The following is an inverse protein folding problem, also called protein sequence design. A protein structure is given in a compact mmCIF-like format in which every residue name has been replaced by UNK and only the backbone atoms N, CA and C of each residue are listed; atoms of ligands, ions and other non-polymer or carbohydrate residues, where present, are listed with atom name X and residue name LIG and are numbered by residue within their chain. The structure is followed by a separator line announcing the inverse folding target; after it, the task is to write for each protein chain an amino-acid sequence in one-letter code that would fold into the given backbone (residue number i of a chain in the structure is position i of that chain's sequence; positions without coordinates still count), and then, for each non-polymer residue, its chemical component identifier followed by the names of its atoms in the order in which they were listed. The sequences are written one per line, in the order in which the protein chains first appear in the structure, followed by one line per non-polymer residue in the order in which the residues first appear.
data_IF_144577212250
#
_entry.id   IF_144577212250
#
_cell.length_a   1.000
_cell.length_b   1.000
_cell.length_c   1.000
_cell.angle_alpha   90.00
_cell.angle_beta   90.00
_cell.angle_gamma   90.00
#
_symmetry.space_group_name_H-M   'P 1'
#
loop_
_entity.id
_entity.type
_entity.pdbx_description
1 polymer ?
#
# COMPACT_ATOMS: atom_id res chain seq x y z
N UNK A 1 3.15 49.17 -6.88
CA UNK A 1 2.88 47.79 -5.72
C UNK A 1 3.46 46.51 -5.81
N UNK A 2 3.92 46.04 -4.14
CA UNK A 2 4.14 44.91 -3.68
C UNK A 2 3.19 43.88 -4.22
N UNK A 3 3.53 42.07 -4.85
CA UNK A 3 2.44 41.63 -5.03
C UNK A 3 1.45 40.85 -3.79
N UNK A 4 2.60 40.80 -2.64
CA UNK A 4 1.75 40.34 -1.39
C UNK A 4 0.26 41.57 -0.98
N UNK A 5 0.83 42.69 -1.12
CA UNK A 5 -0.13 43.89 -0.55
C UNK A 5 -1.35 43.82 -1.76
N UNK A 6 -1.11 43.14 -3.16
CA UNK A 6 -2.13 43.33 -4.43
C UNK A 6 -3.09 42.17 -4.02
N UNK A 7 -2.65 40.71 -3.44
CA UNK A 7 -3.05 39.85 -2.78
C UNK A 7 -4.14 39.87 -1.71
N UNK A 8 -3.35 40.48 -0.89
CA UNK A 8 -4.38 40.96 0.32
C UNK A 8 -5.63 41.74 -0.15
N UNK A 9 -5.12 42.98 -0.94
CA UNK A 9 -6.29 44.15 -0.88
C UNK A 9 -7.36 43.27 -2.13
N UNK A 10 -7.18 42.69 -2.86
CA UNK A 10 -7.93 41.96 -3.95
C UNK A 10 -8.15 40.91 -3.85
N UNK A 11 -8.15 40.34 -2.71
CA UNK A 11 -8.61 38.54 -2.54
C UNK A 11 -10.23 38.29 -3.14
N UNK A 12 -10.79 39.09 -2.97
CA UNK A 12 -12.35 39.00 -3.79
C UNK A 12 -12.33 38.46 -5.00
N UNK A 13 -11.83 39.47 -5.91
CA UNK A 13 -11.99 39.22 -6.98
C UNK A 13 -10.66 37.69 -7.64
N UNK A 14 -9.88 37.33 -6.77
CA UNK A 14 -9.01 36.13 -7.07
C UNK A 14 -10.19 35.21 -6.73
N UNK A 15 -10.59 35.53 -5.26
CA UNK A 15 -11.42 34.31 -4.97
C UNK A 15 -12.55 34.03 -6.44
N UNK A 16 -13.12 34.84 -6.47
CA UNK A 16 -14.83 34.79 -7.56
C UNK A 16 -13.87 34.37 -8.84
N UNK A 17 -12.78 34.32 -9.55
CA UNK A 17 -12.19 34.10 -10.61
C UNK A 17 -11.70 32.21 -10.04
N UNK A 18 -11.04 32.04 -9.42
CA UNK A 18 -10.85 30.41 -8.48
C UNK A 18 -12.36 29.57 -8.52
N UNK A 19 -13.32 30.33 -7.62
CA UNK A 19 -14.92 29.85 -7.55
C UNK A 19 -15.32 29.51 -9.50
N UNK A 20 -14.73 30.11 -10.17
CA UNK A 20 -15.74 30.19 -11.62
C UNK A 20 -14.48 29.24 -12.29
N UNK A 21 -13.56 28.97 -11.86
CA UNK A 21 -12.81 27.56 -12.25
C UNK A 21 -13.42 26.67 -12.27
N UNK A 22 -13.03 26.56 -10.75
CA UNK A 22 -13.26 25.33 -9.83
C UNK A 22 -14.86 24.42 -10.13
N UNK A 23 -15.57 25.23 -10.23
CA UNK A 23 -17.10 25.12 -11.31
C UNK A 23 -17.33 23.83 -12.26
N UNK A 24 -16.11 24.41 -13.27
CA UNK A 24 -16.05 24.17 -14.47
C UNK A 24 -15.35 22.67 -14.05
N UNK A 25 -15.24 21.76 -13.13
CA UNK A 25 -14.18 20.86 -13.23
C UNK A 25 -14.88 19.72 -12.60
N UNK A 26 -16.55 19.17 -13.68
CA UNK A 26 -16.85 18.24 -13.90
C UNK A 26 -16.60 16.99 -13.73
N UNK A 27 -17.32 15.88 -13.58
CA UNK A 27 -18.40 15.65 -12.58
C UNK A 27 -17.96 15.95 -10.95
N UNK A 28 -17.19 16.13 -10.42
CA UNK A 28 -16.63 16.27 -9.11
C UNK A 28 -17.33 17.81 -8.67
N UNK A 29 -17.04 18.83 -9.17
CA UNK A 29 -17.98 19.87 -8.72
C UNK A 29 -19.24 20.27 -9.06
N UNK A 30 -19.70 19.45 -9.84
CA UNK A 30 -21.12 19.35 -9.90
C UNK A 30 -22.26 19.34 -8.29
N UNK A 31 -21.63 18.64 -7.65
CA UNK A 31 -22.32 18.40 -6.60
C UNK A 31 -21.87 19.41 -5.29
N UNK A 32 -20.70 20.17 -5.84
CA UNK A 32 -20.58 21.15 -4.73
C UNK A 32 -21.54 22.57 -4.82
N UNK A 33 -21.60 23.48 -3.35
CA UNK A 33 -21.83 24.62 -3.24
C UNK A 33 -21.30 25.63 -3.52
N UNK A 34 -20.98 26.57 -3.76
CA UNK A 34 -20.07 28.10 -4.07
C UNK A 34 -19.22 28.31 -3.26
N UNK A 35 -19.67 28.03 -2.05
CA UNK A 35 -19.16 28.43 -0.10
C UNK A 35 -17.59 27.20 -0.32
N UNK A 36 -18.34 25.80 -0.84
CA UNK A 36 -17.63 24.96 -0.84
C UNK A 36 -16.44 24.57 -1.83
N UNK A 37 -16.81 25.19 -3.01
CA UNK A 37 -15.72 25.45 -4.18
C UNK A 37 -14.69 26.67 -3.78
N UNK A 38 -14.44 27.83 -3.03
CA UNK A 38 -14.02 28.30 -2.45
C UNK A 38 -12.95 27.90 -1.33
N UNK A 39 -13.49 27.09 -0.61
CA UNK A 39 -12.99 26.28 0.33
C UNK A 39 -11.83 27.28 1.23
N UNK A 40 -10.41 26.40 1.33
CA UNK A 40 -9.39 27.18 2.07
C UNK A 40 -8.92 27.95 0.78
N UNK A 41 -8.93 28.06 -0.26
CA UNK A 41 -8.22 29.43 -1.31
C UNK A 41 -7.84 30.78 -0.22
N UNK A 42 -9.09 31.09 0.11
CA UNK A 42 -8.22 32.64 1.20
C UNK A 42 -7.57 32.44 2.06
N UNK A 43 -7.02 31.33 2.81
CA UNK A 43 -6.41 31.09 3.51
C UNK A 43 -4.63 30.46 2.69
N UNK A 44 -5.14 30.04 1.79
CA UNK A 44 -3.76 29.69 0.72
C UNK A 44 -3.05 30.95 0.78
N UNK A 45 -4.42 31.78 -0.39
CA UNK A 45 -3.71 32.93 -0.48
C UNK A 45 -3.08 34.49 0.53
N UNK A 46 -4.22 34.21 1.90
CA UNK A 46 -2.85 34.67 2.99
C UNK A 46 -1.61 33.65 3.39
N UNK A 47 -1.60 32.35 3.30
CA UNK A 47 0.09 32.25 3.53
C UNK A 47 0.60 32.51 2.75
N UNK A 48 0.42 32.65 1.36
CA UNK A 48 1.14 33.01 0.46
C UNK A 48 1.85 34.40 -0.05
N UNK A 49 0.58 35.61 0.94
CA UNK A 49 1.01 37.12 1.00
C UNK A 49 1.88 37.02 2.08
N UNK A 50 1.66 35.97 2.71
CA UNK A 50 2.83 35.93 4.34
C UNK A 50 4.12 35.60 4.28
N UNK A 51 3.89 34.70 3.34
CA UNK A 51 5.56 34.29 2.55
C UNK A 51 6.45 35.54 1.71
N UNK A 52 5.64 35.91 1.20
CA UNK A 52 6.12 37.36 0.17
C UNK A 52 6.85 38.11 1.24
N UNK A 53 6.02 38.53 2.47
CA UNK A 53 6.31 39.50 3.24
C UNK A 53 7.64 38.80 4.30
N UNK A 54 7.93 37.73 4.18
CA UNK A 54 9.14 37.08 4.94
C UNK A 54 10.55 37.84 4.32
N UNK A 55 11.23 37.58 5.20
CA UNK A 55 12.77 37.77 4.62
C UNK A 55 13.20 36.41 4.69
N UNK A 56 14.14 36.15 3.51
CA UNK A 56 14.83 34.87 3.04
C UNK A 56 16.15 35.25 2.43
N UNK A 57 16.95 33.89 2.67
CA UNK A 57 18.37 33.57 2.72
C UNK A 57 18.38 33.85 1.58
N UNK A 58 19.34 33.40 0.08
CA UNK A 58 19.17 32.87 -0.86
C UNK A 58 19.47 31.56 -0.78
N UNK A 59 19.97 30.73 0.33
CA UNK A 59 20.16 29.30 1.07
C UNK A 59 18.63 29.13 1.31
N UNK A 60 17.33 29.80 2.09
CA UNK A 60 16.34 29.18 2.05
C UNK A 60 15.52 29.49 0.71
N UNK A 61 15.90 30.21 0.01
CA UNK A 61 15.19 29.71 -1.45
C UNK A 61 15.66 29.07 -1.87
N UNK A 62 16.65 28.65 -2.55
CA UNK A 62 16.90 27.45 -3.05
C UNK A 62 16.38 26.38 -2.62
N UNK A 63 17.09 25.86 -1.12
CA UNK A 63 15.82 24.74 -0.23
C UNK A 63 14.25 24.67 -0.85
N UNK A 64 13.83 25.78 -0.95
CA UNK A 64 11.93 25.97 -0.98
C UNK A 64 12.08 25.47 -2.87
N UNK A 65 12.96 25.94 -3.29
CA UNK A 65 12.79 25.86 -4.79
C UNK A 65 13.16 24.11 -5.67
N UNK A 66 13.90 23.61 -4.68
CA UNK A 66 14.01 21.79 -4.71
C UNK A 66 13.38 21.45 -3.70
N UNK A 67 12.00 21.83 -2.59
CA UNK A 67 11.03 21.10 -2.23
C UNK A 67 11.85 20.57 -0.58
N UNK A 68 13.06 20.98 -0.11
CA UNK A 68 13.30 20.95 1.02
C UNK A 68 13.20 21.81 1.87
N UNK A 69 12.24 22.32 1.93
CA UNK A 69 11.59 23.67 3.04
C UNK A 69 11.20 22.97 4.18
N UNK A 70 11.84 23.18 5.34
CA UNK A 70 11.78 22.78 6.65
C UNK A 70 9.96 22.88 6.37
N UNK A 71 8.99 21.50 7.12
CA UNK A 71 7.72 21.55 7.88
C UNK A 71 7.66 22.71 8.92
N UNK A 72 6.50 23.62 8.65
CA UNK A 72 5.91 24.37 9.52
C UNK A 72 5.41 23.67 11.20
N UNK A 73 6.49 24.33 11.76
CA UNK A 73 6.69 23.93 13.17
C UNK A 73 5.68 23.56 14.60
N UNK A 74 4.27 24.41 13.62
CA UNK A 74 3.10 24.58 14.85
C UNK A 74 2.09 24.33 14.13
N UNK A 75 2.09 23.85 12.59
CA UNK A 75 0.54 23.35 11.89
C UNK A 75 0.25 22.03 12.35
N UNK A 76 -1.02 21.86 12.55
CA UNK A 76 -1.52 19.71 12.91
C UNK A 76 -1.61 19.78 11.12
N UNK A 77 -2.09 20.66 10.27
CA UNK A 77 -2.37 20.47 8.48
C UNK A 77 -2.28 21.76 8.11
N UNK A 78 -1.23 22.14 6.90
CA UNK A 78 -1.39 23.64 6.12
C UNK A 78 -2.44 23.35 5.37
N UNK A 79 -3.57 24.98 5.05
CA UNK A 79 -4.26 25.25 4.10
C UNK A 79 -4.05 24.57 3.16
N UNK A 80 -2.92 23.96 2.26
CA UNK A 80 -2.95 23.65 1.21
C UNK A 80 -3.28 22.06 1.41
N UNK A 81 -2.87 21.71 2.70
CA UNK A 81 -3.13 20.25 2.98
C UNK A 81 -4.52 20.16 3.29
N UNK A 82 -5.69 21.02 3.94
CA UNK A 82 -6.63 20.86 4.03
C UNK A 82 -7.71 21.31 2.95
N UNK A 83 -7.09 21.80 1.80
CA UNK A 83 -7.77 21.66 0.58
C UNK A 83 -7.92 20.61 -0.18
N UNK A 84 -6.60 20.23 -0.11
CA UNK A 84 -6.68 18.25 -0.60
C UNK A 84 -7.13 17.58 -0.48
N UNK A 85 -7.24 17.49 1.13
CA UNK A 85 -8.39 16.53 1.92
C UNK A 85 -9.70 16.75 1.34
N UNK A 86 -10.06 17.96 1.08
CA UNK A 86 -11.62 18.21 1.22
C UNK A 86 -11.94 17.81 -0.69
N UNK A 87 -10.76 18.45 -1.55
CA UNK A 87 -10.88 18.35 -2.65
C UNK A 87 -10.79 16.18 -3.02
N UNK A 88 -10.23 15.74 -2.40
CA UNK A 88 -10.17 14.21 -2.05
C UNK A 88 -11.32 13.53 -1.83
N UNK A 89 -11.95 14.34 -0.72
CA UNK A 89 -13.74 14.05 -0.16
C UNK A 89 -14.51 13.91 -1.10
N UNK A 90 -14.49 14.97 -1.73
CA UNK A 90 -15.21 15.35 -2.85
C UNK A 90 -15.29 14.77 -4.39
N UNK A 91 -14.48 13.51 -4.43
CA UNK A 91 -14.10 13.28 -5.52
C UNK A 91 -13.43 13.69 -6.70
N UNK A 92 -12.58 14.79 -6.17
CA UNK A 92 -11.46 15.57 -7.30
C UNK A 92 -10.45 14.15 -7.37
N UNK A 93 -9.57 14.27 -8.73
CA UNK A 93 -8.72 13.51 -9.17
C UNK A 93 -7.78 14.69 -9.16
N UNK A 94 -6.30 13.83 -9.11
CA UNK A 94 -5.05 14.64 -9.05
C UNK A 94 -5.15 15.83 -10.57
N UNK A 95 -5.45 15.39 -11.61
CA UNK A 95 -5.17 16.16 -12.35
C UNK A 95 -6.21 17.77 -12.36
N UNK A 96 -7.43 17.56 -12.05
CA UNK A 96 -8.48 18.83 -11.27
C UNK A 96 -7.50 19.28 -10.39
N UNK A 97 -6.90 19.15 -9.42
CA UNK A 97 -6.17 20.05 -8.01
C UNK A 97 -5.35 20.35 -8.60
N UNK A 98 -4.09 20.03 -9.86
CA UNK A 98 -3.47 20.79 -9.86
C UNK A 98 -3.76 21.84 -11.00
N UNK A 99 -5.09 21.76 -11.73
CA UNK A 99 -5.63 22.74 -12.30
C UNK A 99 -5.85 24.12 -11.83
N UNK A 100 -6.74 23.94 -10.61
CA UNK A 100 -7.04 25.06 -9.67
C UNK A 100 -5.72 26.12 -9.69
N UNK A 101 -4.93 25.10 -8.81
CA UNK A 101 -3.45 25.73 -8.48
C UNK A 101 -2.94 26.80 -10.17
N UNK A 102 -3.17 26.25 -11.09
CA UNK A 102 -3.03 26.91 -11.95
C UNK A 102 -3.46 28.00 -12.95
N UNK A 103 -4.79 27.87 -12.32
CA UNK A 103 -5.57 29.03 -12.32
C UNK A 103 -5.42 30.01 -11.52
N UNK A 104 -5.53 29.27 -10.40
CA UNK A 104 -5.08 30.34 -9.60
C UNK A 104 -3.33 31.50 -9.67
N UNK A 105 -2.93 30.55 -10.03
CA UNK A 105 -1.39 31.32 -10.74
C UNK A 105 -1.57 32.18 -11.60
N UNK A 106 -2.49 31.88 -12.78
CA UNK A 106 -2.67 32.78 -13.87
C UNK A 106 -3.54 33.76 -13.42
N UNK A 107 -4.95 34.10 -12.53
CA UNK A 107 -5.58 34.67 -12.15
C UNK A 107 -4.95 35.65 -11.38
N UNK A 108 -4.03 35.32 -10.17
CA UNK A 108 -3.48 36.39 -9.59
C UNK A 108 -2.68 37.67 -10.58
N UNK A 109 -1.46 36.37 -10.96
CA UNK A 109 -0.27 37.05 -11.73
C UNK A 109 -1.10 38.62 -13.03
N UNK A 110 -2.16 38.34 -13.23
CA UNK A 110 -2.86 38.35 -14.45
C UNK A 110 -3.52 39.81 -14.04
N UNK A 111 -4.10 39.62 -12.99
CA UNK A 111 -5.07 41.08 -12.21
C UNK A 111 -4.01 41.64 -11.46
N UNK A 112 -2.79 41.03 -10.92
CA UNK A 112 -1.80 41.91 -10.54
C UNK A 112 -1.14 42.92 -11.94
N UNK A 113 -0.88 42.71 -12.33
CA UNK A 113 -0.24 42.82 -13.83
C UNK A 113 -1.17 44.35 -14.14
N UNK A 114 -2.70 43.84 -14.42
CA UNK A 114 -3.32 45.09 -14.82
C UNK A 114 -3.55 46.26 -13.76
N UNK A 115 -3.32 45.73 -12.24
CA UNK A 115 -3.04 46.94 -11.65
C UNK A 115 -1.89 47.70 -11.45
N UNK A 116 -1.17 47.28 -11.33
CA UNK A 116 0.25 47.70 -11.78
C UNK A 116 0.36 49.00 -12.68
N UNK A 117 -0.33 48.89 -13.65
CA UNK A 117 -0.24 49.69 -15.02
C UNK A 117 -0.17 51.58 -14.42
N UNK A 118 0.94 52.11 -15.04
CA UNK A 118 2.03 51.86 -16.26
C UNK A 118 3.12 51.25 -15.57
N UNK A 119 3.49 51.38 -13.58
CA UNK A 119 4.49 50.74 -13.09
C UNK A 119 4.87 48.89 -13.49
N UNK A 120 5.91 48.84 -13.93
CA UNK A 120 6.48 47.09 -13.95
C UNK A 120 6.39 46.47 -12.77
N UNK A 121 5.88 45.28 -13.07
CA UNK A 121 5.79 44.81 -11.70
C UNK A 121 7.01 43.90 -11.77
N UNK A 122 7.84 44.14 -10.00
CA UNK A 122 8.86 43.16 -9.36
C UNK A 122 9.13 41.82 -9.87
N UNK A 123 9.93 41.50 -10.10
CA UNK A 123 10.42 40.77 -11.14
C UNK A 123 10.53 39.68 -9.95
N UNK A 124 11.52 40.12 -8.46
CA UNK A 124 11.85 39.22 -7.36
C UNK A 124 10.49 38.71 -6.41
N UNK A 125 8.64 39.57 -6.40
CA UNK A 125 7.66 39.23 -6.48
C UNK A 125 7.08 38.07 -7.11
N UNK A 126 7.44 37.97 -8.68
CA UNK A 126 7.06 36.57 -9.23
C UNK A 126 7.79 35.31 -8.90
N UNK A 127 8.87 35.49 -8.75
CA UNK A 127 10.12 34.63 -8.57
C UNK A 127 9.03 34.12 -7.23
N UNK A 128 9.45 34.84 -6.33
CA UNK A 128 8.92 34.32 -4.86
C UNK A 128 7.15 33.48 -5.06
N UNK A 129 6.43 34.07 -5.90
CA UNK A 129 5.27 33.75 -5.75
C UNK A 129 5.03 32.52 -6.30
N UNK A 130 6.20 32.13 -7.65
CA UNK A 130 5.95 31.02 -8.50
C UNK A 130 6.69 30.37 -7.24
N UNK A 131 7.45 30.11 -6.46
CA UNK A 131 7.88 29.29 -5.21
C UNK A 131 7.05 29.06 -3.93
N UNK A 132 5.88 30.04 -3.90
CA UNK A 132 4.93 29.78 -2.73
C UNK A 132 4.14 29.01 -3.09
N UNK A 133 3.80 29.04 -4.45
CA UNK A 133 2.50 28.23 -5.43
C UNK A 133 2.69 26.91 -5.63
N UNK A 134 3.93 26.56 -5.98
CA UNK A 134 4.61 25.62 -6.19
C UNK A 134 4.75 24.37 -5.24
N UNK A 135 5.20 25.27 -3.88
CA UNK A 135 5.41 24.72 -2.52
C UNK A 135 3.99 24.25 -2.06
N UNK A 136 2.65 24.57 -2.28
CA UNK A 136 1.29 25.09 -1.79
C UNK A 136 0.88 23.71 -2.80
N UNK A 137 1.05 23.31 -3.82
CA UNK A 137 1.00 22.63 -4.72
C UNK A 137 1.70 21.17 -4.46
N UNK A 138 2.59 21.13 -4.09
CA UNK A 138 3.80 20.18 -3.57
C UNK A 138 3.20 19.44 -2.23
N UNK A 139 2.70 19.99 -1.58
CA UNK A 139 2.39 19.68 -0.57
C UNK A 139 1.01 19.77 -0.47
N UNK A 140 -0.10 19.99 -1.35
CA UNK A 140 -1.72 19.45 -1.73
C UNK A 140 -1.43 17.84 -2.09
N UNK A 141 -0.46 17.83 -3.04
CA UNK A 141 -0.23 16.51 -4.29
C UNK A 141 0.08 15.59 -3.14
N UNK A 142 1.25 15.46 -2.77
CA UNK A 142 1.42 14.96 -1.37
C UNK A 142 0.29 14.52 -0.75
N UNK A 143 -0.25 15.27 -0.06
CA UNK A 143 -1.29 15.07 1.21
C UNK A 143 -2.47 14.33 0.37
N UNK A 144 -2.78 14.86 -0.59
CA UNK A 144 -3.98 14.01 -1.42
C UNK A 144 -3.98 12.72 -1.72
N UNK A 145 -2.86 12.61 -2.13
CA UNK A 145 -2.68 10.85 -2.75
C UNK A 145 -2.28 10.37 -1.16
N UNK A 146 -2.09 10.61 -0.40
CA UNK A 146 -1.68 9.75 0.70
C UNK A 146 -3.54 9.87 1.37
N UNK A 147 -4.08 10.79 1.15
CA UNK A 147 -5.59 10.55 1.56
C UNK A 147 -6.14 9.61 0.65
N UNK A 148 -6.21 9.55 -0.47
CA UNK A 148 -7.03 8.74 -1.47
C UNK A 148 -6.56 7.94 -1.19
N UNK A 149 -4.93 6.84 -1.11
CA UNK A 149 -4.70 5.70 -0.55
C UNK A 149 -4.90 4.88 0.69
N UNK A 150 -5.38 5.95 2.00
CA UNK A 150 -5.57 5.73 2.94
C UNK A 150 -7.44 5.38 2.82
N UNK A 151 -7.96 6.29 2.78
CA UNK A 151 -9.25 5.82 2.40
C UNK A 151 -9.50 4.47 1.61
N UNK A 152 -8.95 4.52 0.44
CA UNK A 152 -8.96 3.11 -0.30
C UNK A 152 -8.82 1.80 0.57
N UNK A 153 -7.48 1.88 1.16
CA UNK A 153 -6.89 0.75 2.25
C UNK A 153 -7.92 0.50 3.19
N UNK A 154 -8.54 1.82 3.70
CA UNK A 154 -9.53 1.54 5.07
C UNK A 154 -11.01 1.02 4.12
N UNK A 155 -11.07 1.16 3.42
CA UNK A 155 -12.66 0.61 2.57
C UNK A 155 -12.45 -0.78 2.22
N UNK A 156 -11.06 -1.23 1.57
CA UNK A 156 -10.83 -2.60 1.87
C UNK A 156 -10.41 -3.48 2.71
N UNK A 157 -10.20 -2.55 3.63
CA UNK A 157 -9.94 -3.61 5.26
C UNK A 157 -11.77 -3.18 5.51
N UNK A 158 -12.29 -2.83 5.76
CA UNK A 158 -13.77 -2.64 6.02
C UNK A 158 -14.49 -4.01 5.39
N UNK A 159 -14.13 -3.71 4.48
CA UNK A 159 -14.86 -5.07 3.39
C UNK A 159 -14.18 -6.47 3.35
N UNK A 160 -12.75 -6.27 3.87
CA UNK A 160 -12.28 -8.03 4.28
C UNK A 160 -13.05 -7.99 5.67
N UNK A 161 -13.19 -7.32 6.79
CA UNK A 161 -13.97 -7.65 7.81
C UNK A 161 -15.35 -7.93 7.68
N UNK A 162 -16.04 -7.58 7.43
CA UNK A 162 -17.68 -7.75 7.14
C UNK A 162 -17.89 -8.63 6.28
N UNK A 163 -17.41 -9.25 4.99
CA UNK A 163 -17.38 -10.36 4.35
C UNK A 163 -16.79 -11.05 5.09
N UNK A 164 -15.85 -11.45 6.08
CA UNK A 164 -15.16 -12.49 6.55
C UNK A 164 -16.43 -13.71 7.35
N UNK A 165 -17.33 -12.90 8.57
CA UNK A 165 -18.32 -13.28 9.20
C UNK A 165 -19.42 -13.93 7.91
N UNK A 166 -20.13 -13.39 7.25
CA UNK A 166 -20.51 -14.09 6.20
C UNK A 166 -20.74 -15.41 5.83
N UNK A 167 -19.48 -15.72 5.65
CA UNK A 167 -18.67 -16.42 4.68
C UNK A 167 -18.57 -17.46 5.84
N UNK A 168 -18.00 -17.03 7.04
CA UNK A 168 -17.81 -18.19 8.07
C UNK A 168 -18.57 -18.76 8.41
N UNK A 169 -20.06 -18.35 8.15
CA UNK A 169 -21.72 -18.59 8.78
C UNK A 169 -21.90 -19.52 7.60
N UNK A 170 -21.42 -19.45 6.49
CA UNK A 170 -21.99 -20.17 5.04
C UNK A 170 -21.19 -21.57 5.35
N UNK A 171 -19.98 -21.33 5.80
CA UNK A 171 -18.49 -22.51 6.02
C UNK A 171 -19.30 -23.56 7.08
N UNK A 172 -19.81 -22.69 8.29
CA UNK A 172 -20.09 -23.72 9.14
C UNK A 172 -21.66 -24.44 8.83
N UNK A 173 -22.22 -23.90 8.02
CA UNK A 173 -23.49 -24.60 7.60
C UNK A 173 -23.13 -25.76 6.80
N UNK A 174 -22.61 -25.31 5.97
CA UNK A 174 -21.76 -26.44 4.77
C UNK A 174 -21.09 -27.52 5.96
N UNK A 175 -20.34 -27.63 6.69
CA UNK A 175 -19.94 -28.46 7.69
C UNK A 175 -20.90 -29.27 8.42
N UNK A 176 -22.09 -28.70 8.43
CA UNK A 176 -23.18 -29.23 9.35
C UNK A 176 -24.04 -30.23 8.65
N UNK A 177 -24.06 -29.72 7.40
CA UNK A 177 -24.30 -30.66 6.62
C UNK A 177 -23.78 -31.64 6.21
N UNK A 178 -22.61 -31.57 5.83
CA UNK A 178 -21.59 -32.66 5.16
C UNK A 178 -21.86 -34.11 6.53
N UNK A 179 -21.35 -33.32 7.97
CA UNK A 179 -21.55 -34.27 9.14
C UNK A 179 -22.76 -34.36 9.45
N UNK A 180 -24.15 -34.03 8.97
CA UNK A 180 -25.80 -35.11 9.16
C UNK A 180 -25.21 -36.20 7.57
N UNK A 181 -24.43 -36.01 7.25
CA UNK A 181 -24.33 -37.62 5.99
C UNK A 181 -25.91 -37.19 5.53
N UNK A 182 -26.37 -36.07 4.91
CA UNK A 182 -27.49 -36.12 4.23
C UNK A 182 -27.98 -36.44 2.68
N UNK A 183 -27.02 -37.60 2.66
CA UNK A 183 -27.18 -38.20 0.95
C UNK A 183 -26.07 -37.73 0.52
N UNK A 184 -25.09 -38.52 0.12
CA UNK A 184 -23.38 -38.44 -0.89
C UNK A 184 -23.91 -37.05 -1.67
N UNK A 185 -24.97 -36.56 -2.43
CA UNK A 185 -25.12 -35.41 -2.71
C UNK A 185 -25.13 -33.79 -2.87
N UNK A 186 -25.67 -34.03 -0.77
CA UNK A 186 -25.72 -33.14 -0.26
C UNK A 186 -24.31 -32.99 0.54
N UNK A 187 -23.42 -33.66 0.81
CA UNK A 187 -22.44 -33.65 1.41
C UNK A 187 -21.29 -33.06 0.56
N UNK A 188 -21.51 -33.99 -0.58
CA UNK A 188 -20.46 -32.97 -1.55
C UNK A 188 -20.26 -31.45 -2.08
N UNK A 189 -21.72 -31.56 -2.09
CA UNK A 189 -22.07 -30.19 -2.52
C UNK A 189 -21.86 -29.12 -1.19
N UNK A 190 -21.81 -29.62 0.22
CA UNK A 190 -21.36 -28.85 1.37
C UNK A 190 -20.14 -28.71 1.09
N UNK A 191 -19.29 -30.30 0.93
CA UNK A 191 -17.45 -29.69 0.91
C UNK A 191 -17.31 -28.81 -0.34
N UNK A 192 -18.04 -29.11 -1.51
CA UNK A 192 -17.84 -27.43 -2.34
C UNK A 192 -17.76 -26.44 -1.83
N UNK A 193 -18.93 -26.89 -0.92
CA UNK A 193 -18.89 -24.77 -0.18
C UNK A 193 -18.21 -24.45 0.93
N UNK A 194 -17.41 -25.76 1.78
CA UNK A 194 -16.56 -24.81 2.99
C UNK A 194 -15.31 -24.96 1.85
N UNK A 195 -14.82 -25.39 1.15
CA UNK A 195 -13.83 -25.29 0.06
C UNK A 195 -13.67 -24.06 -0.46
N UNK A 196 -14.68 -23.28 -1.02
CA UNK A 196 -15.04 -22.38 -1.70
C UNK A 196 -14.59 -21.46 -0.33
N UNK A 197 -15.64 -21.59 0.69
CA UNK A 197 -15.49 -20.30 1.92
C UNK A 197 -14.47 -20.08 2.47
N UNK A 198 -13.63 -20.95 2.42
CA UNK A 198 -12.17 -21.23 3.08
C UNK A 198 -10.98 -20.74 2.40
N UNK A 199 -11.35 -20.98 1.07
CA UNK A 199 -10.53 -20.24 -0.39
C UNK A 199 -10.99 -18.48 0.13
N UNK A 200 -12.14 -17.95 0.23
CA UNK A 200 -12.69 -16.72 0.27
C UNK A 200 -12.26 -16.17 1.90
N UNK A 201 -12.37 -16.94 2.66
CA UNK A 201 -11.77 -16.60 3.37
C UNK A 201 -10.03 -15.75 3.79
N UNK A 202 -9.31 -16.87 3.10
CA UNK A 202 -7.82 -16.53 2.99
C UNK A 202 -7.43 -15.27 2.29
N UNK A 203 -8.40 -15.25 0.74
CA UNK A 203 -8.08 -13.93 0.26
C UNK A 203 -8.76 -12.78 0.93
N UNK A 204 -9.30 -12.77 1.78
CA UNK A 204 -9.99 -12.00 2.70
C UNK A 204 -8.94 -11.29 3.91
N UNK A 205 -8.39 -12.65 4.57
CA UNK A 205 -7.17 -12.24 5.36
C UNK A 205 -6.12 -11.36 5.06
N UNK A 206 -5.63 -12.14 3.33
CA UNK A 206 -4.62 -11.78 3.06
C UNK A 206 -4.82 -9.72 2.45
N UNK A 207 -5.83 -9.52 2.29
CA UNK A 207 -6.95 -8.27 1.73
C UNK A 207 -6.76 -7.52 3.30
N UNK A 208 -7.08 -8.13 4.19
CA UNK A 208 -6.62 -7.20 5.48
C UNK A 208 -5.35 -6.98 6.16
N UNK A 209 -4.51 -8.11 6.12
CA UNK A 209 -2.85 -7.96 6.13
C UNK A 209 -2.52 -7.17 5.20
N UNK A 210 -2.80 -6.72 3.67
CA UNK A 210 -2.19 -6.25 2.92
C UNK A 210 -2.30 -4.60 3.13
N UNK A 211 -3.76 -4.39 3.64
CA UNK A 211 -4.34 -3.03 3.94
C UNK A 211 -3.65 -2.62 5.28
N UNK A 212 -3.44 -3.21 6.25
CA UNK A 212 -2.54 -3.21 7.84
C UNK A 212 -0.92 -2.06 7.07
N UNK A 213 -0.24 -3.06 6.14
CA UNK A 213 1.08 -3.14 5.80
C UNK A 213 1.04 -2.05 4.97
N UNK A 214 0.20 -1.26 4.59
CA UNK A 214 -0.14 0.20 3.20
C UNK A 214 0.04 1.20 4.62
N UNK A 215 -1.08 0.92 5.46
CA UNK A 215 -1.54 1.27 6.88
C UNK A 215 -0.02 1.89 7.58
N UNK A 216 1.23 1.40 7.15
CA UNK A 216 2.60 1.39 7.96
C UNK A 216 2.14 0.15 9.69
N UNK A 217 1.08 -0.34 9.61
CA UNK A 217 1.32 -0.93 11.02
C UNK A 217 1.63 -2.09 11.06
N UNK A 218 1.85 -2.80 9.66
CA UNK A 218 2.90 -4.25 9.77
C UNK A 218 1.78 -5.09 10.23
N UNK A 219 2.26 -6.38 9.96
CA UNK A 219 1.67 -7.75 10.07
C UNK A 219 1.47 -7.75 11.11
N UNK A 220 0.22 -8.36 12.27
CA UNK A 220 0.40 -8.69 13.61
C UNK A 220 0.98 -10.29 13.59
N UNK A 221 2.10 -9.93 14.58
CA UNK A 221 2.84 -10.88 15.29
C UNK A 221 2.78 -11.19 16.74
N UNK A 222 2.28 -12.33 17.05
CA UNK A 222 2.46 -12.43 18.62
C UNK A 222 3.24 -13.79 18.83
N UNK A 223 5.17 -13.39 19.18
CA UNK A 223 5.81 -14.19 19.17
C UNK A 223 5.61 -15.12 20.61
N UNK A 224 5.76 -16.27 20.41
CA UNK A 224 5.84 -17.21 21.69
C UNK A 224 7.26 -18.40 21.62
N UNK A 225 7.41 -19.05 22.67
CA UNK A 225 8.29 -19.90 22.51
C UNK A 225 7.43 -21.09 21.24
N UNK A 226 8.06 -21.97 20.46
CA UNK A 226 7.90 -22.82 19.93
C UNK A 226 9.37 -23.76 19.51
N UNK A 227 9.06 -24.77 18.64
CA UNK A 227 9.49 -25.69 17.89
C UNK A 227 9.62 -25.47 16.99
N UNK A 228 10.46 -24.68 15.89
CA UNK A 228 10.46 -24.20 14.55
C UNK A 228 10.02 -25.43 13.79
N UNK A 229 10.93 -26.43 13.66
CA UNK A 229 10.45 -27.65 13.05
C UNK A 229 9.17 -28.40 12.96
N UNK A 230 8.98 -28.24 14.31
CA UNK A 230 7.50 -28.81 14.34
C UNK A 230 6.29 -28.02 13.26
N UNK A 231 6.46 -27.14 13.94
CA UNK A 231 5.31 -25.64 13.21
C UNK A 231 5.56 -25.49 11.70
N UNK A 232 6.75 -26.13 11.25
CA UNK A 232 6.84 -26.17 9.57
C UNK A 232 6.10 -27.36 9.44
N UNK A 233 6.59 -28.78 9.65
CA UNK A 233 6.44 -29.95 9.45
C UNK A 233 4.89 -29.99 9.43
N UNK A 234 4.23 -29.54 10.40
CA UNK A 234 2.87 -29.47 10.26
C UNK A 234 2.22 -28.73 9.24
N UNK A 235 2.47 -27.44 8.34
CA UNK A 235 1.91 -27.23 7.58
C UNK A 235 2.63 -27.61 5.99
N UNK A 236 3.61 -28.88 6.24
CA UNK A 236 4.16 -29.62 4.72
C UNK A 236 3.10 -30.73 5.09
N UNK A 237 2.69 -31.15 6.26
CA UNK A 237 1.83 -32.09 6.22
C UNK A 237 0.74 -31.72 5.54
N UNK A 238 -0.13 -30.91 6.02
CA UNK A 238 -1.61 -30.27 5.55
C UNK A 238 -0.99 -29.87 3.76
N UNK A 239 -0.19 -29.88 3.55
CA UNK A 239 0.02 -29.30 2.23
C UNK A 239 0.65 -30.53 1.18
N UNK A 240 0.70 -31.60 1.84
CA UNK A 240 1.36 -33.06 1.03
C UNK A 240 -0.04 -33.78 1.36
N UNK A 241 -1.50 -33.52 1.97
CA UNK A 241 -2.34 -34.10 2.12
C UNK A 241 -3.12 -33.49 0.47
N UNK A 242 -2.65 -31.97 0.63
CA UNK A 242 -3.55 -31.63 -0.75
C UNK A 242 -3.03 -32.00 -2.07
N UNK A 243 -1.57 -32.21 -1.91
CA UNK A 243 -0.43 -32.23 -3.31
C UNK A 243 -0.29 -33.54 -3.27
N UNK A 244 -0.74 -34.27 -2.92
CA UNK A 244 -0.20 -36.09 -2.79
C UNK A 244 0.32 -36.71 -4.50
N UNK A 245 0.01 -36.31 -4.90
CA UNK A 245 1.11 -36.21 -6.30
C UNK A 245 2.69 -35.46 -6.23
N UNK A 246 2.55 -34.63 -5.58
CA UNK A 246 4.13 -33.37 -5.60
C UNK A 246 4.59 -34.13 -4.06
N UNK A 247 5.82 -34.29 -4.63
CA UNK A 247 7.42 -34.32 -3.40
C UNK A 247 7.70 -33.06 -2.49
N UNK A 248 7.03 -33.16 -1.74
CA UNK A 248 7.52 -31.59 -0.49
C UNK A 248 8.65 -32.57 0.34
N UNK A 249 9.88 -32.26 0.48
CA UNK A 249 11.01 -32.71 1.18
C UNK A 249 11.28 -31.30 2.36
N UNK A 250 11.69 -32.11 3.86
CA UNK A 250 11.93 -31.00 4.73
C UNK A 250 13.13 -31.96 5.57
N UNK A 251 14.29 -30.27 5.65
CA UNK A 251 15.64 -31.19 6.07
C UNK A 251 15.63 -30.15 7.24
N UNK A 252 16.03 -30.31 8.41
CA UNK A 252 15.95 -29.52 9.34
C UNK A 252 17.64 -30.03 9.95
N UNK A 253 18.33 -28.70 10.75
CA UNK A 253 19.84 -29.00 10.96
C UNK A 253 19.46 -27.56 12.29
N UNK A 254 20.47 -28.09 13.27
CA UNK A 254 20.74 -27.37 14.36
C UNK A 254 19.38 -27.40 15.29
N UNK A 255 19.25 -26.19 16.06
CA UNK A 255 18.47 -26.47 17.18
C UNK A 255 16.71 -25.85 17.33
N UNK A 256 16.41 -25.38 16.33
CA UNK A 256 14.86 -25.46 16.02
C UNK A 256 14.19 -24.55 17.31
N UNK A 257 14.47 -24.42 18.79
CA UNK A 257 13.97 -23.62 19.76
C UNK A 257 13.98 -22.11 19.49
N UNK A 258 13.11 -21.68 19.86
CA UNK A 258 13.52 -19.70 19.96
C UNK A 258 11.77 -19.63 19.92
N UNK A 259 11.58 -18.08 19.75
CA UNK A 259 10.30 -17.30 20.30
C UNK A 259 9.79 -16.58 18.93
N UNK A 260 9.09 -17.14 17.84
CA UNK A 260 8.41 -16.36 17.16
C UNK A 260 6.19 -16.91 16.85
N UNK A 261 6.28 -16.39 16.04
CA UNK A 261 4.77 -16.46 15.72
C UNK A 261 4.90 -17.65 15.17
N UNK A 262 4.37 -18.64 15.38
CA UNK A 262 3.82 -20.03 14.69
C UNK A 262 3.57 -19.98 13.41
N UNK A 263 2.08 -19.33 13.67
CA UNK A 263 1.07 -19.53 12.93
C UNK A 263 1.47 -18.47 11.50
N UNK A 264 2.05 -17.37 12.08
CA UNK A 264 2.06 -16.26 10.67
C UNK A 264 3.59 -16.95 10.06
N UNK A 265 4.64 -17.96 10.98
CA UNK A 265 5.37 -18.60 9.69
C UNK A 265 5.36 -20.30 8.92
N UNK A 266 4.20 -20.80 10.06
CA UNK A 266 3.55 -21.64 9.13
C UNK A 266 2.55 -20.78 7.91
N UNK A 267 1.90 -19.57 7.57
CA UNK A 267 1.35 -18.53 6.98
C UNK A 267 2.53 -18.57 5.50
N UNK A 268 3.87 -17.83 6.04
CA UNK A 268 4.96 -17.85 4.73
C UNK A 268 5.58 -18.64 4.67
N UNK A 269 5.42 -20.31 5.00
CA UNK A 269 5.86 -21.43 4.37
C UNK A 269 4.99 -21.43 3.48
N UNK A 270 3.92 -21.65 3.60
CA UNK A 270 2.84 -21.99 3.05
C UNK A 270 2.29 -21.10 1.67
N UNK A 271 2.92 -20.14 1.30
CA UNK A 271 2.86 -19.39 0.41
C UNK A 271 4.48 -19.53 -0.50
N UNK A 272 5.47 -19.87 0.36
CA UNK A 272 6.95 -20.21 -0.72
C UNK A 272 6.18 -21.58 -1.18
N UNK A 273 5.55 -22.25 -0.59
CA UNK A 273 5.70 -23.54 -1.02
C UNK A 273 4.42 -23.31 -1.84
N UNK A 274 3.49 -23.06 -1.71
CA UNK A 274 2.85 -22.89 -2.78
C UNK A 274 3.01 -22.48 -3.98
N UNK A 275 3.92 -21.18 -4.34
CA UNK A 275 4.40 -21.20 -4.76
C UNK A 275 5.33 -22.04 -5.85
N UNK A 276 6.45 -22.52 -5.14
CA UNK A 276 6.94 -23.29 -5.70
C UNK A 276 6.29 -24.46 -6.20
N UNK A 277 5.45 -25.38 -5.83
CA UNK A 277 4.24 -25.94 -6.09
C UNK A 277 3.92 -25.40 -7.50
N UNK A 278 3.31 -24.09 -7.20
CA UNK A 278 2.60 -23.51 -8.60
C UNK A 278 3.69 -23.64 -10.16
N UNK A 279 4.82 -23.25 -9.83
CA UNK A 279 5.67 -22.56 -10.96
C UNK A 279 7.16 -23.53 -10.48
N UNK A 280 7.24 -24.52 -10.25
CA UNK A 280 7.56 -25.53 -10.09
C UNK A 280 7.78 -26.72 -11.32
N UNK A 281 8.58 -27.60 -11.68
CA UNK A 281 8.51 -28.88 -12.02
C UNK A 281 7.82 -29.88 -11.76
N UNK A 282 6.80 -30.48 -12.22
CA UNK A 282 5.97 -31.18 -11.16
C UNK A 282 7.32 -32.80 -11.41
N UNK A 283 8.14 -33.04 -12.01
CA UNK A 283 8.77 -34.07 -11.11
C UNK A 283 9.80 -34.46 -10.43
N UNK A 284 9.87 -33.42 -10.04
CA UNK A 284 11.20 -32.48 -9.01
C UNK A 284 10.34 -32.13 -7.46
N UNK A 285 11.02 -32.73 -6.49
CA UNK A 285 10.52 -32.06 -4.97
C UNK A 285 10.83 -30.81 -5.03
N UNK A 286 9.99 -29.82 -4.14
CA UNK A 286 9.88 -29.11 -3.38
C UNK A 286 10.74 -28.87 -1.69
N UNK A 287 12.01 -28.71 -2.22
CA UNK A 287 12.84 -28.70 -0.74
C UNK A 287 12.69 -27.75 0.04
N UNK A 288 12.57 -27.73 1.46
CA UNK A 288 12.52 -26.85 2.30
C UNK A 288 13.60 -27.44 3.28
N UNK A 289 14.95 -26.45 3.70
CA UNK A 289 15.97 -26.49 4.22
C UNK A 289 15.53 -25.57 5.57
N UNK A 290 15.83 -25.98 6.50
CA UNK A 290 15.95 -24.82 7.67
C UNK A 290 17.41 -25.40 8.34
N UNK A 291 18.05 -23.97 8.74
CA UNK A 291 19.35 -24.47 9.27
C UNK A 291 19.33 -23.08 10.37
N UNK A 292 19.53 -23.61 11.71
CA UNK A 292 19.50 -23.00 12.45
C UNK A 292 20.75 -22.82 13.06
N UNK A 293 21.04 -21.48 13.45
CA UNK A 293 22.24 -20.97 13.60
C UNK A 293 22.06 -20.11 14.90
N UNK A 294 23.33 -19.99 15.69
CA UNK A 294 23.21 -19.39 17.23
C UNK A 294 22.66 -18.19 17.04
N UNK A 295 22.68 -17.09 16.30
CA UNK A 295 21.83 -15.79 16.10
C UNK A 295 20.77 -15.50 15.19
N UNK A 296 20.55 -17.06 14.04
CA UNK A 296 19.22 -16.66 13.33
C UNK A 296 18.83 -17.85 12.87
N UNK A 297 18.02 -18.48 12.36
CA UNK A 297 17.40 -19.28 11.62
C UNK A 297 17.15 -18.79 9.96
N UNK A 298 17.41 -19.89 8.73
CA UNK A 298 17.59 -19.69 7.91
C UNK A 298 16.53 -20.46 7.16
N UNK A 299 15.41 -20.44 6.47
CA UNK A 299 14.31 -21.44 5.42
C UNK A 299 14.68 -21.34 4.67
N UNK A 300 15.45 -21.89 3.86
CA UNK A 300 15.01 -22.00 2.34
C UNK A 300 14.21 -22.77 1.99
N UNK A 301 13.35 -22.64 0.64
CA UNK A 301 12.33 -23.03 0.15
C UNK A 301 13.09 -23.27 -1.57
N UNK A 302 12.89 -23.99 -1.96
CA UNK A 302 14.09 -24.46 -3.56
C UNK A 302 12.99 -25.15 -4.73
N UNK A 303 12.82 -24.96 -5.76
CA UNK A 303 12.29 -25.92 -6.25
C UNK A 303 12.91 -25.51 -7.97
N UNK A 304 12.58 -26.95 -9.02
CA UNK A 304 13.14 -26.72 -10.19
C UNK A 304 12.41 -26.21 -11.00
N UNK A 305 12.39 -25.58 -11.89
CA UNK A 305 11.46 -24.53 -12.90
C UNK A 305 12.11 -23.80 -14.03
N UNK A 306 11.64 -23.31 -14.67
CA UNK A 306 11.95 -22.39 -15.45
C UNK A 306 12.51 -20.91 -15.06
N UNK A 307 13.76 -20.41 -15.55
CA UNK A 307 14.47 -19.43 -14.67
C UNK A 307 13.25 -17.70 -14.34
N UNK A 308 13.27 -17.06 -13.54
CA UNK A 308 12.65 -16.32 -13.37
C UNK A 308 13.73 -14.65 -14.06
N UNK A 309 13.07 -14.05 -14.88
CA UNK A 309 13.63 -12.85 -15.61
C UNK A 309 13.90 -12.00 -14.25
N UNK A 310 15.25 -11.48 -14.54
CA UNK A 310 15.88 -10.78 -13.15
C UNK A 310 14.92 -9.02 -12.91
N UNK A 311 14.06 -8.70 -14.30
CA UNK A 311 13.12 -7.96 -14.20
C UNK A 311 11.98 -7.96 -13.13
N UNK A 312 12.05 -9.23 -13.30
CA UNK A 312 10.65 -9.81 -12.41
C UNK A 312 10.91 -10.22 -11.06
N UNK A 313 12.18 -11.12 -10.95
CA UNK A 313 13.17 -10.86 -9.16
C UNK A 313 13.01 -9.55 -8.86
N UNK A 314 13.40 -8.84 -9.10
CA UNK A 314 13.45 -7.38 -8.43
C UNK A 314 12.41 -6.86 -7.60
N UNK A 315 11.43 -7.23 -8.59
CA UNK A 315 10.17 -6.83 -7.77
C UNK A 315 9.02 -8.06 -7.65
N UNK A 316 9.44 -9.63 -7.36
CA UNK A 316 8.77 -10.36 -7.29
C UNK A 316 8.00 -10.33 -6.13
N UNK A 317 8.58 -10.14 -4.45
CA UNK A 317 7.78 -9.54 -3.32
C UNK A 317 7.00 -8.13 -3.47
N UNK A 318 6.45 -7.26 -4.79
CA UNK A 318 6.00 -6.60 -4.96
C UNK A 318 4.32 -6.81 -4.94
N UNK A 319 3.85 -6.33 -4.29
CA UNK A 319 1.97 -6.58 -4.26
C UNK A 319 1.21 -6.58 -5.27
N UNK A 320 0.18 -7.70 -5.27
CA UNK A 320 -0.21 -7.59 -6.71
C UNK A 320 0.20 -8.35 -8.16
N UNK A 321 1.66 -8.46 -7.92
CA UNK A 321 2.78 -8.76 -8.82
C UNK A 321 1.96 -10.32 -9.42
N UNK A 322 1.83 -10.34 -10.90
CA UNK A 322 1.33 -11.34 -11.59
C UNK A 322 2.49 -11.85 -12.75
N UNK A 323 2.94 -13.14 -12.69
CA UNK A 323 3.89 -13.95 -14.14
C UNK A 323 3.03 -13.45 -15.28
N UNK A 324 3.26 -12.51 -16.10
CA UNK A 324 2.85 -12.58 -17.20
C UNK A 324 3.78 -13.27 -18.09
N UNK A 325 2.71 -14.63 -18.41
CA UNK A 325 1.97 -15.38 -19.81
C UNK A 325 2.19 -16.69 -19.57
N UNK A 326 1.31 -17.66 -18.38
CA UNK A 326 0.73 -18.96 -18.58
C UNK A 326 -0.68 -18.99 -17.16
N UNK A 327 -1.30 -18.10 -18.09
CA UNK A 327 -2.44 -18.35 -16.65
C UNK A 327 -3.87 -18.81 -17.55
N UNK A 328 -4.42 -19.92 -17.08
CA UNK A 328 -5.96 -20.45 -17.48
C UNK A 328 -6.49 -19.05 -17.09
N UNK A 329 -7.96 -19.37 -17.19
CA UNK A 329 -9.22 -18.54 -16.89
C UNK A 329 -9.30 -18.84 -15.29
N UNK A 330 -9.01 -19.45 -15.00
CA UNK A 330 -9.36 -20.27 -13.72
C UNK A 330 -8.46 -19.60 -13.18
N UNK A 331 -7.03 -19.81 -13.25
CA UNK A 331 -6.22 -19.51 -12.02
C UNK A 331 -5.90 -17.90 -12.13
N UNK A 332 -6.23 -17.30 -12.70
CA UNK A 332 -6.28 -15.63 -12.25
C UNK A 332 -7.42 -15.55 -11.75
N UNK A 333 -8.31 -16.33 -11.59
CA UNK A 333 -9.71 -16.15 -10.42
C UNK A 333 -8.94 -16.42 -8.91
N UNK A 334 -8.29 -17.49 -9.32
CA UNK A 334 -7.52 -18.12 -8.11
C UNK A 334 -6.34 -17.17 -6.73
N UNK A 335 -5.77 -16.28 -7.81
CA UNK A 335 -5.07 -15.94 -6.34
C UNK A 335 -4.61 -14.20 -6.90
N UNK A 336 -4.85 -13.72 -5.74
CA UNK A 336 -4.57 -12.22 -6.16
C UNK A 336 -3.26 -11.61 -6.09
N UNK A 337 -2.35 -12.53 -5.99
CA UNK A 337 -1.00 -12.14 -5.94
C UNK A 337 -0.32 -11.47 -4.78
N UNK A 338 -0.97 -11.63 -3.94
CA UNK A 338 -0.57 -11.16 -2.60
C UNK A 338 0.32 -12.49 -1.55
N UNK A 339 0.57 -13.68 -2.16
CA UNK A 339 1.28 -14.94 -1.14
C UNK A 339 2.60 -14.43 -0.90
N UNK A 340 3.12 -14.10 -1.95
CA UNK A 340 4.87 -13.63 -1.54
C UNK A 340 5.17 -12.17 -1.03
N UNK A 341 4.29 -11.45 -0.88
CA UNK A 341 4.35 -9.78 -0.10
C UNK A 341 4.02 -10.26 0.81
N UNK A 342 2.69 -10.94 1.47
CA UNK A 342 2.64 -11.50 2.92
C UNK A 342 4.41 -12.68 3.07
N UNK A 343 4.41 -13.03 2.45
CA UNK A 343 5.55 -13.53 2.84
C UNK A 343 6.50 -13.28 3.73
N UNK A 344 6.59 -11.91 2.84
CA UNK A 344 7.57 -11.09 2.93
C UNK A 344 7.49 -9.80 4.03
N UNK A 345 6.38 -9.54 4.22
CA UNK A 345 6.16 -8.68 5.34
C UNK A 345 5.90 -9.70 6.99
N UNK A 346 5.46 -10.93 6.76
CA UNK A 346 5.67 -11.55 7.87
C UNK A 346 7.06 -11.89 8.24
N UNK A 347 7.98 -11.73 7.36
CA UNK A 347 9.56 -12.09 7.75
C UNK A 347 9.92 -10.79 8.31
N UNK A 348 9.53 -9.67 7.86
CA UNK A 348 9.35 -8.07 8.40
C UNK A 348 9.74 -8.32 9.92
N UNK A 349 8.12 -8.45 10.17
CA UNK A 349 7.68 -8.28 11.16
C UNK A 349 8.11 -9.36 12.05
N UNK A 350 9.37 -10.50 12.19
CA UNK A 350 9.67 -10.75 12.52
C UNK A 350 11.46 -10.71 12.47
N UNK A 351 11.36 -9.49 12.51
CA UNK A 351 12.72 -8.72 12.30
C UNK A 351 13.81 -9.88 11.38
N UNK A 352 13.07 -10.03 9.78
CA UNK A 352 14.37 -10.72 9.52
C UNK A 352 13.54 -10.06 7.94
N UNK A 353 14.38 -11.01 6.97
CA UNK A 353 14.03 -10.74 5.51
C UNK A 353 14.14 -11.77 4.55
N UNK A 354 13.34 -11.95 3.79
CA UNK A 354 13.52 -12.52 2.48
C UNK A 354 14.03 -12.01 0.91
N UNK A 355 14.71 -13.23 0.64
CA UNK A 355 15.18 -12.90 -0.92
C UNK A 355 14.89 -14.12 -1.77
N UNK A 356 14.88 -13.70 -2.81
CA UNK A 356 14.42 -15.00 -3.99
C UNK A 356 16.05 -14.99 -5.03
N UNK A 357 16.31 -15.95 -5.32
CA UNK A 357 17.24 -16.37 -6.05
C UNK A 357 16.75 -17.46 -7.70
N UNK A 358 17.21 -16.91 -8.32
CA UNK A 358 16.68 -18.13 -9.65
C UNK A 358 17.43 -17.77 -10.14
N UNK A 359 17.97 -19.55 -10.87
CA UNK A 359 18.78 -19.24 -12.37
C UNK A 359 18.15 -20.29 -13.17
N UNK A 360 18.72 -20.78 -14.22
CA UNK A 360 18.13 -21.76 -15.49
C UNK A 360 18.08 -22.99 -14.43
N UNK A 361 18.50 -23.30 -13.43
CA UNK A 361 17.86 -24.91 -12.89
C UNK A 361 17.12 -25.12 -11.83
N UNK A 362 17.10 -23.77 -10.99
CA UNK A 362 17.04 -23.64 -9.38
C UNK A 362 16.06 -22.08 -9.16
N UNK A 363 15.15 -22.24 -8.61
CA UNK A 363 14.37 -21.00 -7.78
C UNK A 363 14.09 -21.24 -6.33
N UNK A 364 14.98 -20.74 -5.42
CA UNK A 364 14.68 -20.42 -3.99
C UNK A 364 14.60 -19.03 -3.15
N UNK A 365 13.53 -19.26 -2.61
CA UNK A 365 13.11 -17.97 -1.96
C UNK A 365 13.80 -18.54 -0.38
N UNK A 366 14.87 -17.43 -0.08
CA UNK A 366 15.44 -17.88 1.43
C UNK A 366 15.02 -16.69 2.21
N UNK A 367 14.64 -17.22 3.52
CA UNK A 367 14.08 -16.33 4.70
C UNK A 367 14.89 -16.47 5.79
N UNK A 368 15.72 -15.24 6.50
CA UNK A 368 16.60 -15.36 7.51
C UNK A 368 15.52 -14.66 8.47
N UNK A 369 15.12 -15.59 9.97
CA UNK A 369 14.70 -14.84 10.99
C UNK A 369 15.88 -14.80 12.06
N UNK A 370 16.00 -13.50 13.25
CA UNK A 370 16.43 -13.33 14.06
C UNK A 370 15.83 -14.81 15.17
N UNK A 371 16.65 -15.25 16.15
CA UNK A 371 16.22 -15.62 17.33
C UNK A 371 16.65 -14.94 18.39
N UNK A 372 15.41 -13.96 18.72
CA UNK A 372 15.20 -13.17 19.77
C UNK A 372 16.06 -14.18 21.31
N UNK A 373 16.68 -13.43 21.46
CA UNK A 373 17.70 -13.51 23.04
C UNK A 373 16.55 -13.81 24.16
N UNK A 374 16.87 -14.94 24.81
CA UNK A 374 15.77 -15.08 25.98
C UNK A 374 15.56 -13.73 26.73
N UNK A 375 14.07 -13.36 26.68
CA UNK A 375 13.70 -12.48 27.72
C UNK A 375 14.62 -12.47 29.10
N UNK A 376 15.01 -12.10 29.30
CA UNK A 376 15.42 -11.95 30.88
C UNK A 376 14.57 -11.81 31.38
#
# INVERSE_FOLDING_TARGET
MRLADFILRQSEPILAQWEAFAASLVPAAAIMEPSALRDHAPEILRAVAKDLQTAQTREAQYEKSVGRAPAPINATETAAQTHALLRARSGFNIKQLTAEYRALRASVLRLWMDDCAPDAPHLDDVIRFNEAIDQALAESVDFFSAQVEQSRNLLLGMLGHDMRSPLQAIQMTASYLEALNAGEQVSDAAGRLIRSGARMQALLDDLCDFNRTRLGLGINVIPKRVNLADVLAEELEELRAIHPDRQIELHVTGDSQGVWDGQRLQQLLGNLVLNALKYGAQDAPVRVMVTCEATHVRIDVSNRGPAIERATLARIFDPLMRGDEQQSKDDRARNLGLGLYIASEIAKAHNGAIEARSDGTETSFSVSLPRAGEPG
#
